data_IF_950421186316
#
_entry.id   IF_950421186316
#
_cell.length_a   1.000
_cell.length_b   1.000
_cell.length_c   1.000
_cell.angle_alpha   90.00
_cell.angle_beta   90.00
_cell.angle_gamma   90.00
#
_symmetry.space_group_name_H-M   'P 1'
#
loop_
_entity.id
_entity.type
_entity.pdbx_description
1 polymer ?
#
# COMPACT_ATOMS: atom_id res chain seq x y z
N UNK A 1 -17.94 5.13 -19.88
CA UNK A 1 -19.12 6.39 -19.04
C UNK A 1 -17.67 6.97 -17.77
N UNK A 2 -16.53 6.11 -17.18
CA UNK A 2 -15.94 6.58 -16.47
C UNK A 2 -14.99 7.75 -17.32
N UNK A 3 -14.65 6.99 -18.41
CA UNK A 3 -13.76 8.02 -19.33
C UNK A 3 -14.19 9.13 -19.89
N UNK A 4 -15.56 9.82 -20.13
CA UNK A 4 -16.36 10.60 -20.51
C UNK A 4 -16.51 11.48 -19.58
N UNK A 5 -16.59 10.97 -18.20
CA UNK A 5 -16.71 11.67 -17.12
C UNK A 5 -15.29 12.45 -16.43
N UNK A 6 -14.23 11.89 -17.33
CA UNK A 6 -13.25 11.90 -16.70
C UNK A 6 -12.40 11.53 -15.49
N UNK A 7 -12.81 10.06 -15.57
CA UNK A 7 -12.88 9.49 -14.41
C UNK A 7 -11.82 8.26 -14.72
N UNK A 8 -11.37 8.21 -15.86
CA UNK A 8 -10.06 7.16 -16.47
C UNK A 8 -9.56 6.30 -15.38
N UNK A 9 -8.82 7.19 -14.44
CA UNK A 9 -8.56 6.56 -12.99
C UNK A 9 -8.86 6.18 -12.19
N UNK A 10 -10.61 5.57 -12.18
CA UNK A 10 -11.40 5.41 -11.01
C UNK A 10 -10.55 4.17 -11.35
N UNK A 11 -10.31 3.43 -11.80
CA UNK A 11 -9.97 1.88 -11.11
C UNK A 11 -8.58 1.63 -11.30
N UNK A 12 -7.68 2.97 -10.67
CA UNK A 12 -6.41 3.00 -10.33
C UNK A 12 -6.09 3.67 -8.93
N UNK A 13 -7.11 3.46 -8.13
CA UNK A 13 -6.92 3.80 -7.58
C UNK A 13 -6.26 3.18 -5.73
N UNK A 14 -6.21 3.71 -4.50
CA UNK A 14 -4.99 2.93 -3.96
C UNK A 14 -5.73 0.99 -3.81
N UNK A 15 -7.05 1.40 -3.55
CA UNK A 15 -7.43 -0.66 -2.95
C UNK A 15 -7.38 -1.27 -4.31
N UNK A 16 -6.89 -1.07 -5.74
CA UNK A 16 -6.67 -1.87 -6.64
C UNK A 16 -6.06 -1.96 -7.16
N UNK A 17 -4.84 -0.66 -7.37
CA UNK A 17 -3.53 0.12 -7.90
C UNK A 17 -3.05 -1.27 -7.73
N UNK A 18 -2.23 -1.89 -7.04
CA UNK A 18 -0.82 -3.43 -7.09
C UNK A 18 -2.23 -4.51 -7.56
N UNK A 19 -2.99 -4.41 -7.90
CA UNK A 19 -3.64 -5.59 -8.73
C UNK A 19 -3.73 -5.24 -10.40
N UNK A 20 -3.27 -3.95 -10.52
CA UNK A 20 -3.30 -3.44 -11.83
C UNK A 20 -1.85 -4.34 -12.46
N UNK A 21 -1.47 -4.91 -14.00
CA UNK A 21 -0.60 -5.73 -14.25
C UNK A 21 0.53 -4.40 -14.08
N UNK A 22 1.92 -4.30 -13.73
CA UNK A 22 2.60 -3.48 -13.90
C UNK A 22 4.23 -3.21 -13.46
N UNK A 23 5.18 -2.24 -13.34
CA UNK A 23 5.70 -2.23 -12.10
C UNK A 23 6.00 -1.19 -11.57
N UNK A 24 6.31 -1.36 -10.35
CA UNK A 24 6.62 -0.02 -9.13
C UNK A 24 7.89 0.11 -8.92
N UNK A 25 8.21 2.00 -8.51
CA UNK A 25 9.52 2.27 -8.54
C UNK A 25 8.79 2.96 -6.88
N UNK A 26 10.18 2.13 -6.20
CA UNK A 26 9.61 2.55 -4.94
C UNK A 26 11.06 2.87 -4.27
N UNK A 27 10.78 4.63 -4.05
CA UNK A 27 12.21 5.30 -3.40
C UNK A 27 11.86 6.47 -2.03
N UNK A 28 12.63 6.84 -1.56
CA UNK A 28 12.35 7.34 -0.25
C UNK A 28 12.43 9.03 -0.94
N UNK A 29 11.07 9.64 -0.58
CA UNK A 29 11.16 10.96 -0.96
C UNK A 29 12.05 11.48 -0.36
N UNK A 30 11.21 11.46 1.06
CA UNK A 30 12.45 12.67 2.34
C UNK A 30 12.64 11.30 3.43
N UNK A 31 13.21 11.84 4.63
CA UNK A 31 13.34 11.12 5.75
C UNK A 31 12.15 10.03 6.37
N UNK A 32 11.36 10.72 6.13
CA UNK A 32 9.45 9.94 6.59
C UNK A 32 8.92 9.43 5.55
N UNK A 33 8.86 9.77 4.51
CA UNK A 33 8.12 9.37 3.28
C UNK A 33 8.65 8.44 2.19
N UNK A 34 8.12 7.48 1.77
CA UNK A 34 8.25 6.48 0.86
C UNK A 34 7.49 6.68 0.05
N UNK A 35 7.85 7.35 -1.57
CA UNK A 35 7.38 7.33 -2.43
C UNK A 35 6.97 6.11 -3.31
N UNK A 36 6.17 5.37 -3.86
CA UNK A 36 5.58 4.03 -4.62
C UNK A 36 5.07 4.97 -5.76
N UNK A 37 5.80 4.46 -6.95
CA UNK A 37 5.30 4.71 -8.52
C UNK A 37 4.71 3.66 -9.07
N UNK A 38 3.98 3.83 -9.92
CA UNK A 38 3.29 2.67 -10.87
C UNK A 38 3.83 3.14 -12.38
N UNK A 39 4.04 2.20 -12.76
CA UNK A 39 4.06 2.85 -14.48
C UNK A 39 2.39 2.51 -15.06
N UNK A 40 1.95 1.58 -14.94
CA UNK A 40 0.74 1.79 -15.27
C UNK A 40 -0.20 2.45 -14.55
N UNK A 41 -0.98 3.26 -15.40
CA UNK A 41 -1.98 4.38 -14.90
C UNK A 41 -1.52 5.62 -14.60
N UNK A 42 0.38 5.66 -14.55
CA UNK A 42 1.12 6.58 -13.82
C UNK A 42 0.82 6.85 -12.69
N UNK A 43 0.42 6.37 -11.52
CA UNK A 43 0.34 7.00 -10.28
C UNK A 43 1.44 6.89 -9.08
N UNK A 44 0.99 8.08 -8.76
CA UNK A 44 2.05 8.28 -6.96
C UNK A 44 1.22 7.75 -5.91
N UNK A 45 1.49 6.98 -5.02
CA UNK A 45 1.17 7.19 -3.76
C UNK A 45 2.58 7.41 -2.91
N UNK A 46 1.73 8.07 -1.44
CA UNK A 46 3.22 8.60 -0.61
C UNK A 46 2.78 7.64 0.83
N UNK A 47 3.75 6.89 1.20
CA UNK A 47 3.30 6.58 2.12
C UNK A 47 4.39 6.93 3.56
N UNK A 48 3.52 7.76 4.24
CA UNK A 48 4.14 8.34 5.59
C UNK A 48 4.38 8.02 6.81
N UNK A 49 5.58 7.96 7.37
CA UNK A 49 5.59 7.58 8.71
C UNK A 49 5.65 8.34 10.36
N UNK A 50 5.45 8.35 10.78
CA UNK A 50 5.08 9.26 12.63
C UNK A 50 3.66 9.44 12.01
N UNK A 51 3.66 10.91 12.98
CA UNK A 51 2.26 11.31 12.85
C UNK A 51 1.84 11.87 11.57
N UNK A 52 0.15 11.17 11.14
CA UNK A 52 0.00 11.64 9.73
C UNK A 52 -1.49 12.01 10.19
N UNK A 53 -1.21 12.93 10.26
CA UNK A 53 -2.74 13.77 10.29
C UNK A 53 -3.40 13.81 9.36
N UNK A 54 -4.16 13.69 8.09
CA UNK A 54 -4.53 13.60 7.36
C UNK A 54 -4.58 15.18 6.60
N UNK A 55 -4.50 15.19 5.43
CA UNK A 55 -4.30 16.86 4.69
C UNK A 55 -6.08 17.35 4.76
N UNK A 56 -5.85 18.37 4.91
CA UNK A 56 -7.01 19.48 4.66
C UNK A 56 -7.12 19.36 3.33
N UNK A 57 -8.47 18.53 2.62
CA UNK A 57 -8.64 18.52 1.51
C UNK A 57 -9.83 17.62 1.29
N UNK A 58 -9.97 17.90 -0.31
CA UNK A 58 -10.83 16.41 -0.53
C UNK A 58 -9.84 15.34 -0.93
N UNK A 59 -10.47 14.08 -0.66
CA UNK A 59 -10.31 12.99 -1.06
C UNK A 59 -9.94 12.55 -2.20
N UNK A 60 -8.69 11.62 -2.41
CA UNK A 60 -8.17 11.21 -3.81
C UNK A 60 -8.03 10.32 -4.25
N UNK A 61 -7.53 9.95 -5.32
CA UNK A 61 -7.92 8.16 -5.37
C UNK A 61 -6.70 7.19 -4.94
N UNK A 62 -5.64 7.74 -4.49
CA UNK A 62 -4.95 7.59 -3.59
C UNK A 62 -4.88 7.34 -2.05
N UNK A 63 -5.62 8.16 -1.66
CA UNK A 63 -5.80 8.64 -0.70
C UNK A 63 -5.17 9.42 0.65
N UNK A 64 -5.36 8.92 1.83
CA UNK A 64 -4.22 9.27 2.55
C UNK A 64 -3.77 7.74 3.61
N UNK A 65 -2.39 7.56 3.04
CA UNK A 65 -1.46 6.34 3.81
C UNK A 65 -0.68 6.79 4.73
N UNK A 66 -0.64 5.84 5.92
CA UNK A 66 0.56 6.29 7.26
C UNK A 66 0.70 4.42 7.18
N UNK A 67 2.12 4.95 7.02
CA UNK A 67 3.01 3.69 7.14
C UNK A 67 3.85 3.46 8.37
N UNK A 68 4.10 2.52 9.22
CA UNK A 68 4.75 1.68 10.34
C UNK A 68 5.68 0.13 9.80
N UNK A 69 6.36 0.28 10.41
CA UNK A 69 7.29 -0.89 10.34
C UNK A 69 6.68 -2.15 11.29
N UNK A 70 6.56 -3.14 11.17
CA UNK A 70 6.07 -4.31 11.55
C UNK A 70 6.49 -4.19 12.93
N UNK A 71 5.50 -4.88 14.16
CA UNK A 71 6.36 -4.82 15.59
C UNK A 71 5.83 -3.60 16.35
N UNK A 72 6.25 -2.66 15.45
CA UNK A 72 6.12 -1.22 16.28
C UNK A 72 4.43 -0.99 16.12
N UNK A 73 3.15 -1.48 15.64
CA UNK A 73 2.21 -1.30 16.02
C UNK A 73 1.59 -2.04 17.19
N UNK A 74 1.23 -1.38 18.64
CA UNK A 74 0.61 -2.29 19.28
C UNK A 74 -0.70 -3.38 19.33
N UNK A 75 -1.42 -2.85 18.07
CA UNK A 75 -1.99 -3.58 17.21
C UNK A 75 -1.35 -5.10 17.40
N UNK A 76 -0.73 -5.27 16.56
CA UNK A 76 0.18 -6.60 16.24
C UNK A 76 0.45 -6.89 17.20
N UNK A 77 0.59 -6.59 18.52
CA UNK A 77 1.51 -7.53 19.86
C UNK A 77 0.48 -8.33 19.91
N UNK A 78 0.43 -9.73 19.10
CA UNK A 78 -0.36 -11.00 19.51
C UNK A 78 0.27 -11.25 21.13
N UNK A 79 -0.68 -11.56 21.91
CA UNK A 79 -1.26 -11.89 23.15
C UNK A 79 -0.68 -11.44 24.38
N UNK A 80 -0.62 -10.65 24.91
CA UNK A 80 -0.75 -10.07 26.47
C UNK A 80 0.60 -10.07 27.01
N UNK A 81 1.80 -9.82 26.26
CA UNK A 81 2.99 -9.83 27.10
C UNK A 81 3.84 -9.17 26.36
N UNK A 82 3.68 -8.08 26.74
CA UNK A 82 4.68 -7.10 26.35
C UNK A 82 4.30 -5.28 26.51
N UNK A 83 4.69 -4.98 27.49
CA UNK A 83 5.26 -3.48 27.46
C UNK A 83 5.52 -2.76 26.20
N UNK A 84 5.94 -1.71 25.99
CA UNK A 84 6.50 -0.99 25.12
C UNK A 84 8.13 -1.84 25.62
N UNK A 85 9.00 -2.29 24.54
CA UNK A 85 9.73 -2.80 24.65
C UNK A 85 11.20 -1.62 25.16
N UNK A 86 11.66 -2.13 25.88
CA UNK A 86 12.98 -1.45 26.70
C UNK A 86 14.47 -2.12 26.72
N UNK A 87 15.02 -1.27 26.33
CA UNK A 87 16.50 -2.10 26.56
C UNK A 87 16.95 -2.61 27.90
N UNK A 88 17.85 -3.10 28.44
CA UNK A 88 18.00 -3.57 29.64
C UNK A 88 18.17 -1.85 30.96
N UNK A 89 17.94 -0.52 30.46
CA UNK A 89 18.52 0.32 30.80
C UNK A 89 17.14 0.64 31.00
N UNK A 90 16.02 0.15 30.58
CA UNK A 90 14.37 0.77 30.97
C UNK A 90 14.31 1.81 29.76
N UNK A 91 15.30 2.26 28.56
CA UNK A 91 14.70 3.04 27.59
C UNK A 91 13.65 2.36 26.57
N UNK A 92 12.99 3.07 25.88
CA UNK A 92 12.02 2.60 24.95
C UNK A 92 12.86 2.20 23.89
N UNK A 93 13.22 0.96 23.68
CA UNK A 93 13.50 0.55 22.50
C UNK A 93 12.44 1.03 20.89
N UNK A 94 12.89 2.47 20.96
CA UNK A 94 12.58 2.89 19.30
C UNK A 94 12.99 1.89 18.02
N UNK A 95 12.19 1.36 17.48
CA UNK A 95 12.48 0.56 16.84
C UNK A 95 13.18 1.30 15.71
N UNK A 96 14.51 1.99 15.68
CA UNK A 96 15.22 2.09 14.54
C UNK A 96 16.63 1.40 13.73
N UNK A 97 16.52 -0.08 13.73
CA UNK A 97 16.64 -1.05 13.05
C UNK A 97 15.47 -1.63 12.67
N UNK A 98 15.92 -1.90 11.30
CA UNK A 98 15.00 -1.84 10.09
C UNK A 98 15.06 -3.89 10.00
N UNK A 99 15.67 -4.16 10.61
CA UNK A 99 16.37 -5.61 11.04
C UNK A 99 15.47 -6.36 11.75
N UNK A 100 14.70 -5.67 12.84
CA UNK A 100 13.86 -6.69 13.59
C UNK A 100 12.54 -6.42 13.01
N UNK A 101 11.81 -5.74 11.87
CA UNK A 101 10.40 -5.75 11.51
C UNK A 101 10.31 -6.26 9.83
N UNK A 102 9.99 -7.73 10.29
CA UNK A 102 9.70 -8.87 8.76
C UNK A 102 8.51 -8.05 7.79
N UNK A 103 7.95 -6.99 7.99
CA UNK A 103 6.97 -5.94 7.14
C UNK A 103 6.76 -4.91 7.19
N UNK A 104 6.57 -4.13 6.48
CA UNK A 104 5.64 -2.67 6.46
C UNK A 104 4.60 -2.50 6.24
N UNK A 105 3.70 -2.30 7.41
CA UNK A 105 2.02 -2.37 7.51
C UNK A 105 1.82 -0.45 6.80
N UNK A 106 0.66 -0.30 5.70
CA UNK A 106 0.28 0.72 5.67
C UNK A 106 -1.10 0.72 5.65
N UNK A 107 -1.53 1.54 5.83
CA UNK A 107 -3.30 1.90 6.57
C UNK A 107 -3.39 3.33 5.60
N UNK A 108 -4.69 3.11 4.58
CA UNK A 108 -4.89 4.27 3.64
C UNK A 108 -6.51 4.42 3.81
N UNK A 109 -6.57 5.73 3.98
CA UNK A 109 -8.06 6.46 4.36
C UNK A 109 -8.29 7.54 3.42
N UNK A 110 -9.38 8.26 3.22
CA UNK A 110 -9.84 9.18 2.23
C UNK A 110 -9.67 9.28 0.90
N UNK A 111 -9.98 8.03 0.56
CA UNK A 111 -9.98 7.42 -0.83
C UNK A 111 -11.03 7.78 -1.80
N UNK A 112 -11.23 8.48 -2.46
CA UNK A 112 -12.44 8.51 -3.81
C UNK A 112 -13.06 7.35 -4.13
N UNK A 113 -14.71 7.12 -4.18
CA UNK A 113 -14.96 5.69 -4.21
C UNK A 113 -14.06 5.62 -5.58
N UNK A 114 -13.99 4.35 -5.73
CA UNK A 114 -13.46 3.38 -7.03
C UNK A 114 -13.91 2.32 -7.16
N UNK A 115 -13.36 1.48 -7.94
CA UNK A 115 -13.27 -0.09 -8.22
C UNK A 115 -12.09 -0.75 -7.41
N UNK A 116 -12.80 -2.43 -6.74
CA UNK A 116 -11.74 -3.11 -6.36
C UNK A 116 -11.33 -4.05 -7.48
N UNK A 117 -11.87 -4.01 -8.61
CA UNK A 117 -11.63 -5.04 -9.94
C UNK A 117 -12.07 -4.34 -10.88
N UNK A 118 -11.92 -4.75 -12.13
CA UNK A 118 -12.89 -4.11 -12.96
C UNK A 118 -14.57 -4.64 -13.87
N UNK A 119 -14.77 -6.16 -13.57
CA UNK A 119 -15.94 -6.16 -13.05
C UNK A 119 -17.01 -5.26 -12.26
N UNK A 120 -16.42 -4.03 -11.87
CA UNK A 120 -17.42 -2.71 -11.35
C UNK A 120 -17.38 -3.12 -9.76
N UNK A 121 -16.76 -3.79 -9.33
CA UNK A 121 -17.42 -4.45 -7.69
C UNK A 121 -16.72 -3.18 -6.74
N UNK A 122 -17.49 -2.11 -6.71
CA UNK A 122 -16.83 -0.69 -5.50
C UNK A 122 -16.87 -0.71 -4.61
N UNK A 123 -15.52 0.46 -3.95
CA UNK A 123 -15.65 0.81 -2.90
C UNK A 123 -15.99 1.86 -2.65
N UNK A 124 -16.21 2.50 -0.90
CA UNK A 124 -16.99 3.71 -0.97
C UNK A 124 -16.00 4.83 -0.37
N UNK A 125 -16.05 5.77 -0.04
CA UNK A 125 -15.04 6.81 0.43
C UNK A 125 -14.80 6.40 1.76
N UNK A 126 -16.06 5.81 2.41
CA UNK A 126 -15.61 5.04 3.98
C UNK A 126 -14.48 3.23 3.69
N UNK A 127 -14.12 3.43 2.73
CA UNK A 127 -13.24 2.14 2.55
C UNK A 127 -12.03 2.72 3.51
N UNK A 128 -11.49 1.47 4.22
CA UNK A 128 -10.30 0.92 4.82
C UNK A 128 -9.54 0.00 3.85
N UNK A 129 -8.41 1.12 4.00
CA UNK A 129 -7.10 -0.28 3.36
C UNK A 129 -6.50 -0.34 4.06
N UNK A 130 -5.76 -1.79 4.37
CA UNK A 130 -4.56 -2.19 4.99
C UNK A 130 -3.77 -3.11 4.17
N UNK A 131 -2.37 -2.58 3.88
CA UNK A 131 -1.81 -3.13 3.19
C UNK A 131 -0.27 -3.99 4.03
N UNK A 132 0.25 -4.73 3.44
CA UNK A 132 1.03 -5.72 4.29
C UNK A 132 2.34 -5.98 3.45
N UNK A 133 3.47 -5.14 3.19
CA UNK A 133 4.57 -5.24 2.20
C UNK A 133 5.78 -6.16 3.09
N UNK A 134 6.33 -7.26 2.56
CA UNK A 134 7.22 -8.34 2.87
C UNK A 134 8.12 -8.53 1.68
N UNK A 135 9.70 -8.91 1.89
CA UNK A 135 10.43 -8.81 1.14
C UNK A 135 10.84 -10.70 1.46
N UNK A 136 11.09 -11.31 0.34
CA UNK A 136 10.88 -12.42 -0.06
C UNK A 136 12.42 -12.77 -0.67
N UNK A 137 13.44 -13.25 -0.34
CA UNK A 137 14.08 -14.14 -1.22
C UNK A 137 14.12 -15.53 -1.46
N UNK A 138 14.39 -15.58 -2.86
CA UNK A 138 13.76 -17.08 -3.43
C UNK A 138 15.54 -17.43 -2.75
N UNK A 139 16.17 -19.22 -2.38
CA UNK A 139 17.05 -19.53 -1.69
C UNK A 139 18.06 -20.05 -3.15
N UNK A 140 16.86 -20.41 -4.60
CA UNK A 140 17.79 -20.80 -4.83
C UNK A 140 17.70 -20.13 -6.74
N UNK A 141 17.32 -19.21 -6.90
CA UNK A 141 17.33 -18.53 -8.26
C UNK A 141 18.16 -16.51 -7.67
N UNK A 142 17.92 -16.29 -6.10
CA UNK A 142 18.82 -15.76 -5.28
C UNK A 142 17.63 -14.12 -5.68
N UNK A 143 16.42 -14.39 -6.92
CA UNK A 143 15.34 -13.02 -6.83
C UNK A 143 15.20 -12.47 -5.63
N UNK A 144 14.84 -11.67 -5.56
CA UNK A 144 14.22 -10.95 -4.38
C UNK A 144 12.52 -10.55 -4.97
N UNK A 145 11.73 -10.92 -4.04
CA UNK A 145 10.18 -10.50 -4.24
C UNK A 145 9.95 -9.65 -3.41
N UNK A 146 8.80 -8.67 -3.62
CA UNK A 146 8.03 -8.06 -3.05
C UNK A 146 6.52 -8.72 -3.11
N UNK A 147 5.94 -8.93 -1.68
CA UNK A 147 4.96 -9.94 -1.60
C UNK A 147 4.16 -8.24 -0.93
N UNK A 148 3.04 -8.64 -1.50
CA UNK A 148 2.31 -7.66 -1.11
C UNK A 148 0.51 -8.06 -0.68
N UNK A 149 -0.03 -7.89 0.44
CA UNK A 149 -1.43 -8.55 0.83
C UNK A 149 -2.06 -7.39 1.23
N UNK A 150 -2.96 -7.44 0.32
CA UNK A 150 -3.90 -6.17 0.29
C UNK A 150 -5.40 -6.61 1.43
N UNK A 151 -5.75 -5.79 2.48
CA UNK A 151 -7.11 -6.16 3.02
C UNK A 151 -8.00 -4.99 2.65
N UNK A 152 -9.14 -4.64 2.20
CA UNK A 152 -10.04 -4.01 2.06
C UNK A 152 -11.28 -4.31 2.85
N UNK A 153 -11.81 -3.33 3.74
CA UNK A 153 -12.83 -3.42 4.41
C UNK A 153 -13.79 -1.87 4.49
N UNK A 154 -14.94 -2.36 4.06
CA UNK A 154 -15.93 -1.38 3.45
C UNK A 154 -17.02 -2.07 4.29
N UNK A 155 -18.22 -1.66 4.80
CA UNK A 155 -19.28 -1.96 5.30
C UNK A 155 -20.25 -1.78 4.29
N UNK A 156 -20.30 -0.93 3.29
CA UNK A 156 -21.30 -0.31 2.44
C UNK A 156 -21.19 -1.31 1.08
N UNK A 157 -20.37 -2.38 0.82
CA UNK A 157 -20.20 -2.90 -0.47
C UNK A 157 -19.73 -3.73 -0.04
N UNK A 158 -19.15 -4.53 0.88
CA UNK A 158 -18.61 -5.76 0.98
C UNK A 158 -18.74 -6.25 2.61
N UNK A 159 -19.39 -7.36 2.93
CA UNK A 159 -19.96 -8.34 3.60
C UNK A 159 -18.72 -8.59 4.87
N UNK A 160 -17.64 -9.10 4.33
CA UNK A 160 -16.62 -9.47 4.65
C UNK A 160 -15.34 -8.38 4.19
N UNK A 161 -14.05 -8.54 4.90
CA UNK A 161 -12.44 -8.07 4.40
C UNK A 161 -12.48 -8.44 2.94
N UNK A 162 -12.20 -7.79 1.88
CA UNK A 162 -11.70 -8.44 0.75
C UNK A 162 -9.84 -8.77 1.31
N UNK A 163 -9.15 -9.78 0.32
CA UNK A 163 -8.36 -9.85 0.82
C UNK A 163 -7.59 -10.00 -0.63
N UNK A 164 -6.44 -9.69 -1.28
CA UNK A 164 -5.80 -9.36 -2.25
C UNK A 164 -4.22 -10.04 -2.10
N UNK A 165 -3.64 -10.70 -2.79
CA UNK A 165 -2.27 -11.10 -3.05
C UNK A 165 -1.40 -9.98 -3.85
N UNK A 166 -0.57 -9.68 -4.09
CA UNK A 166 0.51 -9.34 -5.10
C UNK A 166 1.68 -10.00 -5.07
N UNK A 167 2.51 -9.46 -6.19
CA UNK A 167 3.95 -9.78 -6.07
C UNK A 167 4.53 -9.31 -6.84
N UNK A 168 5.95 -8.94 -6.96
CA UNK A 168 6.74 -8.34 -8.05
C UNK A 168 7.76 -8.37 -7.42
N UNK A 169 9.15 -8.95 -8.71
CA UNK A 169 10.51 -9.00 -8.78
C UNK A 169 10.82 -8.08 -8.61
N UNK A 170 12.15 -7.90 -7.85
CA UNK A 170 13.00 -6.97 -8.35
C UNK A 170 14.00 -7.24 -9.50
N UNK A 171 13.72 -6.14 -10.13
CA UNK A 171 14.29 -5.87 -11.10
C UNK A 171 15.87 -5.18 -10.86
N UNK A 172 17.01 -5.87 -12.01
CA UNK A 172 18.41 -5.41 -11.41
C UNK A 172 18.35 -3.17 -12.08
N UNK A 173 17.26 -3.32 -12.97
CA UNK A 173 17.58 -1.97 -13.36
C UNK A 173 16.07 -1.21 -13.75
N UNK A 174 16.01 -0.39 -14.40
CA UNK A 174 14.73 0.87 -14.53
C UNK A 174 14.53 0.45 -16.20
N UNK A 175 15.13 -0.39 -16.59
CA UNK A 175 15.18 -0.41 -18.46
C UNK A 175 13.56 -1.32 -18.96
N UNK A 176 13.06 -1.63 -17.75
CA UNK A 176 11.82 -1.83 -18.16
C UNK A 176 10.57 -1.01 -17.89
N UNK A 177 10.97 0.24 -17.86
CA UNK A 177 9.60 1.13 -16.83
C UNK A 177 9.16 1.90 -18.31
N UNK A 178 7.86 1.51 -18.54
CA UNK A 178 7.02 2.15 -19.45
C UNK A 178 5.70 2.96 -18.63
N UNK A 179 5.50 4.09 -18.37
CA UNK A 179 4.23 4.82 -17.58
C UNK A 179 3.23 4.83 -19.08
N UNK A 180 2.41 4.79 -18.69
CA UNK A 180 1.31 4.31 -19.25
C UNK A 180 -0.23 5.17 -18.73
N UNK A 181 -0.51 5.88 -19.59
CA UNK A 181 -2.21 6.90 -18.57
C UNK A 181 -2.80 5.69 -18.54
N UNK A 182 -3.53 6.33 -17.18
CA UNK A 182 -5.01 5.60 -16.79
C UNK A 182 -6.16 5.19 -18.27
N UNK A 183 -6.52 3.93 -18.14
CA UNK A 183 -7.56 3.76 -19.10
C UNK A 183 -8.72 2.78 -18.34
N UNK A 184 -9.90 3.49 -18.81
CA UNK A 184 -10.99 3.16 -18.18
C UNK A 184 -11.17 1.44 -18.69
N UNK A 185 -10.80 1.45 -20.24
CA UNK A 185 -11.25 0.37 -20.99
C UNK A 185 -9.89 -0.87 -21.03
N UNK A 186 -9.06 -0.62 -20.01
CA UNK A 186 -8.09 -1.98 -20.52
C UNK A 186 -8.25 -3.35 -19.14
N UNK A 187 -8.40 -4.39 -19.85
CA UNK A 187 -8.76 -5.86 -19.84
C UNK A 187 -7.26 -5.73 -18.25
N UNK A 188 -8.01 -6.38 -17.14
CA UNK A 188 -7.41 -6.57 -15.80
C UNK A 188 -7.33 -8.26 -15.93
#
# INVERSE_FOLDING_TARGET
KDEAAGEACRAYGAAALLQVPGRLHITWQDDNTLRLDTDSGTQTRLLRFGSATPPNGAPTWQGHSVAIWGGTDPRDRRDGQGGPATDDEGNLLVARDRRDSDYLKVTTTRMRPGYLQKNGVPYSANALLEEYFDLASDPYTKNTWLLVTTVVTDAQYLNEPLIMHSHFKKLPDASGWDPTPCRANEPR
#
